data_IF_391936833606
#
_entry.id   IF_391936833606
#
_cell.length_a   1.000
_cell.length_b   1.000
_cell.length_c   1.000
_cell.angle_alpha   90.00
_cell.angle_beta   90.00
_cell.angle_gamma   90.00
#
_symmetry.space_group_name_H-M   'P 1'
#
loop_
_entity.id
_entity.type
_entity.pdbx_description
1 polymer ?
#
# COMPACT_ATOMS: atom_id res chain seq x y z
N UNK A 1 -3.41 -10.94 -9.51
CA UNK A 1 -4.23 -9.67 -10.06
C UNK A 1 -4.02 -8.17 -9.33
N UNK A 2 -4.37 -8.62 -7.83
CA UNK A 2 -4.20 -7.44 -7.06
C UNK A 2 -3.08 -6.31 -7.20
N UNK A 3 -1.67 -6.95 -6.81
CA UNK A 3 -0.26 -6.58 -7.20
C UNK A 3 -0.71 -5.58 -8.60
N UNK A 4 -0.92 -6.25 -9.96
CA UNK A 4 -1.01 -5.92 -10.84
C UNK A 4 -2.20 -4.48 -11.44
N UNK A 5 -2.86 -4.18 -10.62
CA UNK A 5 -3.75 -2.67 -10.63
C UNK A 5 -3.05 -1.69 -11.02
N UNK A 6 -1.76 -1.64 -10.97
CA UNK A 6 -1.18 -0.14 -11.24
C UNK A 6 -0.42 -0.05 -12.43
N UNK A 7 -0.20 -1.14 -12.87
CA UNK A 7 0.63 -1.39 -14.19
C UNK A 7 0.19 -0.33 -15.54
N UNK A 8 -0.55 0.66 -15.50
CA UNK A 8 -0.45 2.08 -16.17
C UNK A 8 0.36 2.78 -15.68
N UNK A 9 0.79 3.15 -14.37
CA UNK A 9 1.21 3.85 -13.65
C UNK A 9 2.84 3.35 -13.67
N UNK A 10 2.95 1.50 -13.89
CA UNK A 10 4.48 0.55 -14.04
C UNK A 10 5.09 1.06 -15.28
N UNK A 11 4.06 0.94 -16.28
CA UNK A 11 4.70 0.82 -17.59
C UNK A 11 4.98 2.40 -18.39
N UNK A 12 4.52 3.18 -17.38
CA UNK A 12 5.46 4.53 -17.27
C UNK A 12 6.83 4.62 -16.85
N UNK A 13 7.31 3.97 -15.96
CA UNK A 13 8.15 3.94 -15.02
C UNK A 13 9.21 3.20 -15.71
N UNK A 14 8.91 2.07 -15.97
CA UNK A 14 10.01 1.30 -16.77
C UNK A 14 10.89 1.60 -17.97
N UNK A 15 9.89 2.37 -18.72
CA UNK A 15 11.10 2.87 -19.97
C UNK A 15 12.13 4.02 -19.28
N UNK A 16 11.77 4.74 -18.45
CA UNK A 16 12.45 6.29 -17.47
C UNK A 16 13.50 5.30 -16.78
N UNK A 17 14.21 4.15 -16.75
CA UNK A 17 14.74 3.42 -15.79
C UNK A 17 14.68 2.99 -14.53
N UNK A 18 13.16 2.61 -14.18
CA UNK A 18 13.24 2.41 -12.76
C UNK A 18 12.69 1.13 -13.03
N UNK A 19 13.58 -0.05 -11.98
CA UNK A 19 13.43 -1.19 -11.47
C UNK A 19 11.83 -0.95 -10.45
N UNK A 20 10.77 -2.07 -10.81
CA UNK A 20 9.84 -1.73 -10.13
C UNK A 20 9.12 -2.96 -9.54
N UNK A 21 8.54 -2.61 -8.08
CA UNK A 21 8.35 -4.22 -7.22
C UNK A 21 7.36 -3.87 -6.78
N UNK A 22 6.22 -5.05 -6.94
CA UNK A 22 5.03 -5.02 -6.31
C UNK A 22 4.98 -5.64 -5.57
N UNK A 23 4.21 -5.22 -4.24
CA UNK A 23 4.25 -6.01 -3.04
C UNK A 23 2.94 -7.05 -3.06
N UNK A 24 2.62 -7.93 -3.20
CA UNK A 24 1.64 -8.59 -2.90
C UNK A 24 1.55 -8.74 -0.71
N UNK A 25 0.19 -8.55 -0.65
CA UNK A 25 -0.06 -8.79 1.41
C UNK A 25 -0.74 -10.17 0.94
N UNK A 26 -0.16 -11.75 1.49
CA UNK A 26 -0.58 -12.83 1.68
C UNK A 26 -1.54 -12.77 2.60
N UNK A 27 -2.42 -13.49 2.55
CA UNK A 27 -3.69 -13.30 3.87
C UNK A 27 -4.85 -11.95 3.71
N UNK A 28 -3.87 -10.78 3.04
CA UNK A 28 -4.84 -9.81 3.42
C UNK A 28 -5.22 -9.16 1.68
N UNK A 29 -5.27 -9.75 0.73
CA UNK A 29 -5.25 -9.80 -0.71
C UNK A 29 -6.71 -10.54 -0.62
N UNK A 30 -7.48 -10.63 -1.48
CA UNK A 30 -9.16 -11.38 -1.70
C UNK A 30 -8.53 -12.28 -2.24
N UNK A 31 -7.27 -13.22 -2.85
CA UNK A 31 -6.74 -14.35 -3.24
C UNK A 31 -5.19 -13.51 -4.14
N UNK A 32 -4.13 -14.94 -3.28
CA UNK A 32 -2.69 -15.13 -3.77
C UNK A 32 -2.88 -16.35 -4.45
N UNK A 33 -1.98 -16.11 -5.36
CA UNK A 33 -1.43 -17.40 -6.23
C UNK A 33 0.03 -17.32 -6.34
N UNK A 34 0.71 -18.35 -5.63
CA UNK A 34 1.93 -18.66 -5.84
C UNK A 34 2.70 -18.96 -6.94
N UNK A 35 3.78 -19.25 -7.00
CA UNK A 35 4.73 -19.82 -8.37
C UNK A 35 4.13 -21.37 -8.51
N UNK A 36 3.88 -21.88 -7.48
CA UNK A 36 3.46 -23.69 -7.70
C UNK A 36 1.77 -23.74 -8.11
N UNK A 37 1.34 -22.81 -7.89
CA UNK A 37 0.15 -22.82 -8.61
C UNK A 37 -1.26 -22.62 -7.42
N UNK A 38 -0.64 -23.05 -5.98
CA UNK A 38 -1.30 -22.75 -5.06
C UNK A 38 -1.69 -21.80 -4.58
N UNK A 39 -2.62 -21.45 -3.76
CA UNK A 39 -3.82 -20.15 -3.52
C UNK A 39 -3.65 -20.26 -1.79
N UNK A 40 -4.41 -18.59 -1.55
CA UNK A 40 -4.42 -18.41 -0.66
C UNK A 40 -5.25 -17.68 -0.42
N UNK A 41 -6.42 -17.83 0.53
CA UNK A 41 -7.71 -16.22 0.55
C UNK A 41 -7.39 -15.99 1.79
N UNK A 42 -7.81 -14.32 1.82
CA UNK A 42 -8.04 -13.04 2.74
C UNK A 42 -8.31 -14.36 4.22
N UNK A 43 -7.80 -13.90 4.95
CA UNK A 43 -7.68 -14.51 6.41
C UNK A 43 -9.39 -13.85 6.59
N UNK A 44 -10.20 -14.31 7.32
CA UNK A 44 -11.58 -13.62 8.20
C UNK A 44 -10.98 -12.85 8.80
N UNK A 45 -10.32 -12.49 9.79
CA UNK A 45 -9.99 -11.34 10.70
C UNK A 45 -9.78 -9.93 9.71
N UNK A 46 -9.31 -10.18 8.58
CA UNK A 46 -9.10 -9.11 7.36
C UNK A 46 -10.23 -8.68 7.00
N UNK A 47 -11.35 -9.48 6.55
CA UNK A 47 -12.57 -9.65 5.62
C UNK A 47 -13.51 -9.23 6.87
N UNK A 48 -13.25 -9.27 8.19
CA UNK A 48 -14.62 -8.95 8.62
C UNK A 48 -14.12 -8.08 9.82
N UNK A 49 -13.36 -7.63 9.53
CA UNK A 49 -12.24 -6.16 10.15
C UNK A 49 -13.68 -5.29 9.68
N UNK A 50 -13.90 -4.60 10.97
CA UNK A 50 -14.99 -3.52 11.22
C UNK A 50 -14.36 -1.94 10.95
N UNK A 51 -14.73 -1.18 10.74
CA UNK A 51 -14.58 0.04 9.92
C UNK A 51 -14.17 0.97 11.02
N UNK A 52 -14.78 0.95 12.03
CA UNK A 52 -14.42 1.16 13.18
C UNK A 52 -13.60 0.47 14.87
N UNK A 53 -13.07 -0.60 14.19
CA UNK A 53 -11.92 -0.95 14.99
C UNK A 53 -10.35 -0.86 14.25
N UNK A 54 -10.21 0.82 14.96
CA UNK A 54 -9.17 1.62 14.53
C UNK A 54 -7.99 0.68 15.19
N UNK A 55 -8.19 -0.15 16.40
CA UNK A 55 -6.74 -1.18 16.63
C UNK A 55 -6.69 -1.93 15.88
N UNK A 56 -7.49 -3.08 15.28
CA UNK A 56 -7.67 -4.11 14.40
C UNK A 56 -6.90 -3.32 12.88
N UNK A 57 -7.37 -2.03 12.57
CA UNK A 57 -6.40 -1.18 11.71
C UNK A 57 -5.11 -0.81 11.72
N UNK A 58 -5.20 -0.18 13.05
CA UNK A 58 -3.54 -0.22 12.97
C UNK A 58 -2.97 -1.40 13.11
N UNK A 59 -3.09 -2.63 13.61
CA UNK A 59 -2.50 -3.84 13.84
C UNK A 59 -2.19 -3.89 12.02
N UNK A 60 -2.87 -3.92 11.18
CA UNK A 60 -3.10 -4.06 9.79
C UNK A 60 -2.14 -3.55 8.97
N UNK A 61 -2.19 -2.15 9.71
CA UNK A 61 -1.00 -0.95 9.27
C UNK A 61 0.45 -1.56 9.74
N UNK A 62 0.76 -2.05 10.67
CA UNK A 62 2.01 -2.60 11.09
C UNK A 62 2.41 -3.51 10.65
N UNK A 63 1.62 -4.35 10.10
CA UNK A 63 1.99 -5.65 9.65
C UNK A 63 2.34 -5.37 7.96
N UNK A 64 1.90 -4.47 7.00
CA UNK A 64 2.03 -3.81 6.01
C UNK A 64 3.13 -2.71 6.01
N UNK A 65 3.30 -2.22 7.06
CA UNK A 65 4.79 -1.35 7.23
C UNK A 65 6.09 -2.68 7.33
N UNK A 66 5.71 -3.45 8.09
CA UNK A 66 6.65 -5.23 8.30
C UNK A 66 7.09 -5.60 6.98
N UNK A 67 6.01 -6.04 6.16
CA UNK A 67 6.00 -6.10 4.43
C UNK A 67 7.12 -5.60 3.78
N UNK A 68 6.26 -4.26 3.76
CA UNK A 68 7.70 -3.29 3.06
C UNK A 68 9.11 -3.62 3.22
N UNK A 69 9.09 -3.70 4.74
CA UNK A 69 10.67 -3.38 4.75
C UNK A 69 11.10 -4.78 5.01
N UNK A 70 10.66 -6.28 5.26
CA UNK A 70 10.99 -7.18 4.38
C UNK A 70 11.51 -7.63 3.01
N UNK A 71 10.64 -6.18 2.21
CA UNK A 71 10.83 -7.01 0.93
C UNK A 71 12.01 -6.00 0.57
N UNK A 72 12.43 -4.53 0.62
CA UNK A 72 13.43 -4.09 1.07
C UNK A 72 14.87 -4.48 1.81
N UNK A 73 14.57 -5.48 2.61
CA UNK A 73 15.96 -6.69 3.03
C UNK A 73 15.88 -7.93 2.21
N UNK A 74 14.77 -8.01 1.50
CA UNK A 74 14.67 -9.21 0.13
C UNK A 74 15.52 -8.70 -0.83
N UNK A 75 15.49 -7.72 -1.47
CA UNK A 75 15.33 -6.83 -2.14
C UNK A 75 17.46 -6.34 -2.13
N UNK A 76 17.70 -5.67 -0.74
CA UNK A 76 19.16 -5.59 -0.47
C UNK A 76 19.78 -7.52 -0.61
N UNK A 77 19.38 -7.99 -0.63
CA UNK A 77 19.83 -9.34 -0.48
C UNK A 77 20.39 -10.17 -2.04
N UNK A 78 19.23 -10.15 -2.73
CA UNK A 78 19.36 -10.29 -4.34
C UNK A 78 20.12 -9.22 -4.80
N UNK A 79 19.99 -7.86 -4.40
CA UNK A 79 21.41 -7.04 -5.22
C UNK A 79 22.63 -7.54 -5.03
N UNK A 80 22.91 -7.88 -4.02
CA UNK A 80 24.24 -8.24 -3.01
C UNK A 80 25.03 -9.65 -3.57
N UNK A 81 23.72 -10.90 -4.04
CA UNK A 81 23.96 -12.19 -3.97
C UNK A 81 23.50 -13.25 -5.22
N UNK A 82 22.61 -12.62 -5.58
CA UNK A 82 21.81 -13.04 -7.15
C UNK A 82 22.44 -12.82 -8.28
N UNK A 83 22.48 -13.85 -9.18
CA UNK A 83 23.25 -14.04 -9.86
C UNK A 83 23.30 -13.03 -11.10
N UNK A 84 21.38 -12.43 -11.12
CA UNK A 84 20.79 -11.75 -12.48
C UNK A 84 21.05 -10.17 -12.09
N UNK A 85 20.88 -10.56 -10.37
CA UNK A 85 20.03 -9.08 -10.32
C UNK A 85 21.67 -8.13 -9.04
N UNK A 86 22.10 -8.63 -9.33
CA UNK A 86 23.51 -8.14 -8.52
C UNK A 86 24.04 -6.84 -8.81
N UNK A 87 23.95 -5.89 -8.48
CA UNK A 87 24.30 -4.62 -8.53
C UNK A 87 23.77 -3.97 -9.63
N UNK A 88 22.32 -4.37 -10.30
CA UNK A 88 21.74 -3.90 -11.09
C UNK A 88 20.77 -2.53 -10.61
N UNK A 89 20.57 -2.20 -9.39
CA UNK A 89 20.06 -1.41 -8.87
C UNK A 89 20.64 -0.69 -7.31
N UNK A 90 20.37 0.57 -7.12
CA UNK A 90 20.84 1.22 -5.84
C UNK A 90 19.59 1.23 -4.99
N UNK A 91 19.79 0.36 -3.94
CA UNK A 91 18.97 0.08 -2.38
C UNK A 91 19.10 1.38 -1.62
N UNK A 92 19.86 2.12 -2.19
CA UNK A 92 19.86 3.53 -1.08
C UNK A 92 18.67 4.43 -2.20
N UNK A 93 18.28 4.03 -3.20
CA UNK A 93 18.06 5.31 -3.44
C UNK A 93 16.22 4.78 -4.36
N UNK A 94 15.19 4.62 -3.29
CA UNK A 94 14.17 3.54 -3.51
C UNK A 94 12.90 5.00 -3.01
N UNK A 95 12.11 4.84 -4.25
CA UNK A 95 10.81 5.56 -3.78
C UNK A 95 9.64 5.03 -3.73
N UNK A 96 9.06 4.98 -2.74
CA UNK A 96 7.55 4.46 -2.25
C UNK A 96 6.76 4.84 -2.70
N UNK A 97 5.56 3.87 -3.61
CA UNK A 97 4.48 4.53 -3.97
C UNK A 97 3.31 3.24 -3.06
N UNK A 98 1.75 4.13 -2.75
CA UNK A 98 1.17 3.43 -2.17
C UNK A 98 -0.52 4.25 -1.95
N UNK A 99 -1.38 2.73 -2.13
CA UNK A 99 -3.15 3.66 -2.40
C UNK A 99 -3.46 3.17 -1.27
N UNK A 100 -4.27 4.43 -0.55
CA UNK A 100 -5.00 3.96 0.68
C UNK A 100 -4.30 3.44 1.97
N UNK A 101 -4.57 2.13 2.31
CA UNK A 101 -4.27 1.33 3.16
C UNK A 101 -2.72 1.48 2.90
N UNK A 102 -2.18 0.91 1.73
CA UNK A 102 -0.86 0.97 1.00
C UNK A 102 0.57 2.33 1.50
N UNK A 103 -0.64 3.39 0.81
CA UNK A 103 -0.28 4.86 1.31
C UNK A 103 0.56 5.23 2.60
N UNK A 104 -0.62 4.75 3.22
CA UNK A 104 0.17 5.37 5.13
C UNK A 104 0.92 4.16 5.00
N UNK A 105 1.03 3.21 4.87
CA UNK A 105 2.38 1.76 5.24
C UNK A 105 3.16 2.53 4.53
N UNK A 106 3.54 3.12 3.37
CA UNK A 106 4.86 3.43 2.78
C UNK A 106 5.77 4.35 3.40
N UNK A 107 4.32 5.50 3.99
CA UNK A 107 4.82 6.66 4.74
C UNK A 107 5.45 6.29 6.81
N UNK A 108 4.49 5.59 6.93
CA UNK A 108 5.16 4.92 7.76
C UNK A 108 6.51 4.55 7.78
N UNK A 109 6.38 3.45 7.16
CA UNK A 109 8.12 3.03 6.30
C UNK A 109 9.09 3.96 6.40
N UNK A 110 8.66 4.67 5.51
CA UNK A 110 9.70 6.33 5.13
C UNK A 110 10.14 7.34 6.41
N UNK A 111 9.37 7.04 7.61
CA UNK A 111 9.90 7.89 9.01
C UNK A 111 11.02 7.04 9.35
N UNK A 112 10.90 5.47 9.19
CA UNK A 112 12.39 4.84 9.72
C UNK A 112 13.19 3.88 8.90
N UNK A 113 12.96 4.40 7.62
CA UNK A 113 14.02 3.40 6.97
C UNK A 113 14.49 4.29 5.38
N UNK A 114 15.76 4.95 5.99
CA UNK A 114 16.45 5.79 5.15
C UNK A 114 16.58 5.16 3.88
N UNK A 115 16.41 4.28 3.20
CA UNK A 115 16.75 3.70 1.99
C UNK A 115 15.88 4.27 1.03
N UNK A 116 14.28 4.91 1.26
CA UNK A 116 13.37 5.35 0.98
C UNK A 116 13.93 7.29 1.11
N UNK A 117 14.21 7.54 -0.24
CA UNK A 117 13.99 9.11 -0.32
C UNK A 117 12.87 9.89 -1.10
N UNK A 118 12.19 9.21 -1.33
CA UNK A 118 10.29 10.11 -1.70
C UNK A 118 9.41 9.17 -1.71
N UNK A 119 8.09 9.59 -1.52
CA UNK A 119 7.17 8.54 -0.94
C UNK A 119 5.90 9.42 -1.93
N UNK A 120 5.04 8.52 -2.59
CA UNK A 120 4.31 9.12 -3.49
C UNK A 120 2.52 8.75 -2.75
N UNK A 121 1.90 9.39 -2.11
CA UNK A 121 0.62 8.58 -1.64
C UNK A 121 -0.67 9.18 -2.47
N UNK A 122 -0.98 7.79 -2.73
CA UNK A 122 -2.39 7.87 -3.57
C UNK A 122 -3.26 7.61 -2.96
N UNK A 123 -4.43 8.53 -2.52
CA UNK A 123 -5.56 8.77 -2.11
C UNK A 123 -5.48 8.04 -0.60
N UNK A 124 -4.61 7.89 0.59
CA UNK A 124 -4.09 7.33 1.60
C UNK A 124 -5.24 7.25 2.78
N UNK A 125 -5.02 6.26 3.31
CA UNK A 125 -6.29 6.26 4.57
C UNK A 125 -5.38 6.87 5.20
N UNK A 126 -5.82 8.03 5.49
CA UNK A 126 -5.43 9.41 6.14
C UNK A 126 -6.01 9.07 7.74
N UNK A 127 -6.59 8.32 8.10
CA UNK A 127 -7.48 7.77 9.84
C UNK A 127 -6.15 7.12 10.47
N UNK A 128 -5.28 6.80 9.56
CA UNK A 128 -4.45 5.53 9.99
C UNK A 128 -3.36 6.39 9.92
N UNK A 129 -2.76 7.22 9.76
CA UNK A 129 -1.98 8.11 9.84
C UNK A 129 -1.58 8.60 10.83
N UNK A 130 -0.18 8.04 12.09
CA UNK A 130 -0.46 8.73 13.30
C UNK A 130 -0.16 10.25 12.78
N UNK A 131 -0.51 11.07 13.85
CA UNK A 131 -0.05 12.64 14.30
C UNK A 131 1.04 12.52 15.28
N UNK A 132 2.15 11.50 15.13
CA UNK A 132 3.17 12.17 15.91
C UNK A 132 4.10 13.01 15.20
N UNK A 133 4.29 14.24 15.65
CA UNK A 133 4.88 15.42 15.42
C UNK A 133 6.27 15.31 14.69
N UNK A 134 6.90 13.95 14.12
CA UNK A 134 7.68 13.93 13.21
C UNK A 134 7.52 14.50 11.55
N UNK A 135 8.09 15.08 11.70
CA UNK A 135 7.74 15.48 9.97
C UNK A 135 8.65 14.82 8.71
N UNK A 136 8.45 13.98 7.94
CA UNK A 136 8.51 13.31 6.89
C UNK A 136 9.99 14.11 6.81
N UNK A 137 11.06 12.97 6.96
CA UNK A 137 12.53 13.29 6.78
C UNK A 137 12.55 13.43 4.41
N UNK A 138 11.41 12.92 4.12
CA UNK A 138 11.55 13.10 2.50
C UNK A 138 10.54 13.49 1.76
N UNK A 139 10.43 13.71 0.44
CA UNK A 139 9.56 14.86 -0.04
C UNK A 139 8.38 13.61 -0.04
N UNK A 140 7.42 14.83 0.40
CA UNK A 140 5.96 13.73 0.01
C UNK A 140 5.08 13.96 -1.69
N UNK A 141 4.57 13.12 -1.96
CA UNK A 141 3.80 14.01 -2.88
C UNK A 141 2.03 13.54 -2.72
N UNK A 142 1.40 14.23 -2.39
CA UNK A 142 0.02 13.72 -1.90
C UNK A 142 -0.90 13.73 -2.94
N UNK A 143 -1.24 12.48 -3.73
CA UNK A 143 -2.50 12.78 -4.77
C UNK A 143 -3.46 12.75 -4.13
N UNK A 144 -4.74 13.21 -4.40
CA UNK A 144 -6.44 12.89 -3.82
C UNK A 144 -7.14 12.39 -4.91
N UNK A 145 -8.37 11.74 -4.33
CA UNK A 145 -9.19 11.58 -5.34
C UNK A 145 -10.27 13.03 -5.44
N UNK A 146 -10.97 13.71 -6.02
CA UNK A 146 -11.96 14.59 -5.32
C UNK A 146 -13.27 14.36 -4.82
N UNK A 147 -13.33 12.96 -4.83
CA UNK A 147 -14.63 12.44 -4.09
C UNK A 147 -14.71 12.44 -2.64
N UNK A 148 -13.39 11.72 -2.40
CA UNK A 148 -12.64 11.38 -1.11
C UNK A 148 -12.72 12.87 0.03
N UNK A 149 -13.80 13.81 -0.39
CA UNK A 149 -14.03 14.43 1.02
C UNK A 149 -14.12 14.31 1.97
N UNK A 150 -13.85 14.98 2.86
CA UNK A 150 -14.20 14.48 4.77
C UNK A 150 -15.77 14.52 4.93
N UNK A 151 -16.44 15.25 3.90
CA UNK A 151 -18.07 15.06 4.59
C UNK A 151 -18.37 13.81 3.72
N UNK A 152 -17.94 13.18 2.78
CA UNK A 152 -18.59 11.66 2.06
C UNK A 152 -18.10 10.56 2.94
N UNK A 153 -17.18 10.38 3.75
CA UNK A 153 -16.46 9.66 4.91
C UNK A 153 -17.66 9.71 5.81
N UNK A 154 -17.78 11.00 6.77
CA UNK A 154 -18.87 11.44 7.40
C UNK A 154 -20.13 10.98 6.66
N UNK A 155 -20.72 11.79 6.23
CA UNK A 155 -22.10 10.70 5.42
C UNK A 155 -22.35 9.78 4.94
N UNK A 156 -21.31 8.86 4.90
CA UNK A 156 -21.01 7.26 4.79
C UNK A 156 -21.91 6.88 6.34
N UNK A 157 -20.93 7.44 7.32
CA UNK A 157 -21.29 6.56 8.41
C UNK A 157 -22.54 7.06 9.24
N UNK A 158 -23.29 8.58 8.60
CA UNK A 158 -24.21 8.94 9.05
C UNK A 158 -25.68 8.35 8.43
N UNK A 159 -25.05 8.10 7.11
CA UNK A 159 -26.37 7.16 5.97
C UNK A 159 -26.58 5.87 6.62
N UNK A 160 -25.85 5.45 7.46
CA UNK A 160 -26.74 4.15 8.23
C UNK A 160 -27.53 4.09 9.38
N UNK A 161 -27.55 5.45 9.51
CA UNK A 161 -29.04 5.96 10.89
C UNK A 161 -30.43 6.40 9.92
N UNK A 162 -30.35 7.06 8.78
CA UNK A 162 -31.61 7.48 8.34
C UNK A 162 -31.62 7.65 6.45
N UNK A 163 -32.28 6.36 5.92
CA UNK A 163 -33.13 6.39 4.99
C UNK A 163 -33.32 5.29 4.24
N UNK A 164 -34.43 5.50 3.55
CA UNK A 164 -35.05 3.77 3.00
C UNK A 164 -34.62 3.53 1.93
N UNK A 165 -34.66 1.77 1.65
CA UNK A 165 -34.02 1.05 0.79
C UNK A 165 -34.23 1.62 -0.79
N UNK A 166 -33.45 2.11 -1.29
CA UNK A 166 -33.32 2.40 -2.71
C UNK A 166 -31.83 2.71 -3.81
N UNK A 167 -30.89 2.36 -3.30
CA UNK A 167 -30.00 2.32 -4.60
C UNK A 167 -28.68 0.86 -4.50
N UNK A 168 -29.10 0.06 -4.95
CA UNK A 168 -27.73 -0.73 -5.29
C UNK A 168 -27.08 -0.32 -6.65
N UNK A 169 -26.03 -0.37 -6.37
CA UNK A 169 -24.84 -1.46 -6.70
C UNK A 169 -24.24 -2.25 -5.64
N UNK A 170 -23.94 -3.48 -5.72
CA UNK A 170 -23.80 -4.56 -4.95
C UNK A 170 -22.16 -4.38 -4.62
N UNK A 171 -21.59 -4.34 -3.61
CA UNK A 171 -19.88 -4.26 -3.23
C UNK A 171 -19.47 -3.71 -3.55
N UNK A 172 -18.92 -2.57 -2.89
CA UNK A 172 -17.45 -2.00 -2.25
C UNK A 172 -16.55 -2.79 -1.61
N UNK A 173 -15.60 -3.56 -1.50
CA UNK A 173 -14.97 -4.15 -0.30
C UNK A 173 -13.11 -3.75 -0.79
N UNK A 174 -12.98 -2.35 0.22
CA UNK A 174 -11.71 -1.97 0.34
C UNK A 174 -10.42 -2.65 0.69
N UNK A 175 -9.68 -3.50 -0.61
CA UNK A 175 -8.53 -3.53 -0.57
C UNK A 175 -7.44 -3.21 -1.44
N UNK A 176 -6.17 -2.85 -1.07
CA UNK A 176 -5.21 -1.77 -1.35
C UNK A 176 -3.72 -2.19 -0.99
N UNK A 177 -2.89 -1.70 -2.31
CA UNK A 177 -1.75 -2.28 -2.08
C UNK A 177 -0.51 -1.19 -2.43
N UNK A 178 0.60 -1.44 -1.89
CA UNK A 178 1.86 -0.26 -1.72
C UNK A 178 2.78 -0.95 -3.15
N UNK A 179 3.20 -0.21 -3.73
CA UNK A 179 3.97 0.01 -5.08
C UNK A 179 5.26 0.18 -4.81
N UNK A 180 6.59 -0.49 -4.73
CA UNK A 180 8.05 0.01 -4.39
C UNK A 180 8.46 0.38 -5.63
N UNK A 181 9.20 1.37 -5.96
CA UNK A 181 9.70 2.04 -7.22
C UNK A 181 11.19 2.07 -6.76
N UNK A 182 11.77 1.23 -7.66
CA UNK A 182 13.63 1.79 -7.34
C UNK A 182 13.88 1.95 -8.50
N UNK A 183 15.27 3.01 -8.06
CA UNK A 183 15.72 3.68 -9.57
C UNK A 183 16.83 2.86 -9.65
N UNK A 184 17.40 2.51 -11.07
CA UNK A 184 18.63 2.08 -11.69
C UNK A 184 19.90 2.89 -11.29
#
# INVERSE_FOLDING_TARGET
MERDMYLGIIAKLIPRGFMVVTISAPHESVFTVFPDGGTIKQAAAIAELASNDYAGWSRLLESRAHLITAVLEYMDTLNRSDSELAGLFDIGKVAAMGHSLGGAAVLEVAKHDNRIKAVILLDPSFHLIRRDNSVSSVPVLLLRQETSRFIMVITMQLQFMTLPQKLQPHSWRPFLIGVLCLAM
#
